data_IF_415928550668
#
_entry.id   IF_415928550668
#
_cell.length_a   1.000
_cell.length_b   1.000
_cell.length_c   1.000
_cell.angle_alpha   90.00
_cell.angle_beta   90.00
_cell.angle_gamma   90.00
#
_symmetry.space_group_name_H-M   'P 1'
#
loop_
_entity.id
_entity.type
_entity.pdbx_description
1 polymer ?
#
# COMPACT_ATOMS: atom_id res chain seq x y z
N UNK A 1 35.91 -15.79 4.73
CA UNK A 1 34.71 -15.90 4.58
C UNK A 1 33.88 -14.03 4.67
N UNK A 2 34.30 -13.48 3.45
CA UNK A 2 33.52 -11.84 4.10
C UNK A 2 31.85 -12.09 4.50
N UNK A 3 31.76 -11.82 5.55
CA UNK A 3 30.27 -11.46 5.79
C UNK A 3 29.69 -10.64 5.03
N UNK A 4 28.59 -11.20 3.90
CA UNK A 4 27.69 -10.05 3.59
C UNK A 4 27.48 -9.04 4.89
N UNK A 5 27.35 -7.93 3.55
CA UNK A 5 27.22 -6.65 4.29
C UNK A 5 25.63 -7.16 5.38
N UNK A 6 25.89 -6.43 6.43
CA UNK A 6 24.08 -6.44 7.38
C UNK A 6 23.35 -6.26 6.37
N UNK A 7 22.08 -6.73 5.97
CA UNK A 7 21.41 -5.81 4.66
C UNK A 7 20.39 -5.55 6.04
N UNK A 8 20.13 -4.11 5.57
CA UNK A 8 18.89 -3.10 6.75
C UNK A 8 17.70 -4.20 6.81
N UNK A 9 17.35 -4.07 7.60
CA UNK A 9 16.03 -4.93 7.14
C UNK A 9 14.67 -4.40 6.64
N UNK A 10 14.89 -5.82 5.41
CA UNK A 10 13.19 -5.37 5.29
C UNK A 10 11.95 -4.84 5.86
N UNK A 11 11.39 -5.66 6.79
CA UNK A 11 10.63 -5.98 7.80
C UNK A 11 10.84 -3.78 8.04
N UNK A 12 11.59 -3.29 8.91
CA UNK A 12 11.88 -1.66 8.75
C UNK A 12 11.60 -0.88 7.61
N UNK A 13 11.77 -1.01 6.12
CA UNK A 13 11.21 -1.01 4.92
C UNK A 13 9.52 -1.17 4.96
N UNK A 14 9.50 -2.20 5.29
CA UNK A 14 8.12 -2.28 5.11
C UNK A 14 7.18 -1.75 5.88
N UNK A 15 7.50 -1.58 7.16
CA UNK A 15 6.88 -0.74 8.32
C UNK A 15 6.44 0.58 7.97
N UNK A 16 7.58 1.16 6.89
CA UNK A 16 7.95 2.52 6.82
C UNK A 16 7.18 2.62 5.55
N UNK A 17 7.16 2.17 4.44
CA UNK A 17 6.22 1.86 3.14
C UNK A 17 4.63 1.93 3.76
N UNK A 18 4.08 0.78 4.47
CA UNK A 18 2.83 0.48 4.80
C UNK A 18 2.84 2.25 5.43
N UNK A 19 3.46 2.74 6.48
CA UNK A 19 2.82 4.01 7.39
C UNK A 19 2.42 5.26 6.49
N UNK A 20 3.55 5.18 5.72
CA UNK A 20 3.08 6.51 4.63
C UNK A 20 1.97 6.41 3.67
N UNK A 21 1.84 4.95 3.00
CA UNK A 21 0.78 4.85 1.90
C UNK A 21 -0.69 4.72 2.77
N UNK A 22 -0.45 3.98 3.88
CA UNK A 22 -1.32 4.03 4.74
C UNK A 22 -2.42 5.32 5.04
N UNK A 23 -1.52 6.22 5.64
CA UNK A 23 -1.49 7.62 6.04
C UNK A 23 -2.37 8.37 4.58
N UNK A 24 -1.88 8.16 3.87
CA UNK A 24 -1.78 8.74 1.76
C UNK A 24 -3.53 8.37 2.04
N UNK A 25 -3.47 7.18 1.95
CA UNK A 25 -4.31 6.46 1.16
C UNK A 25 -5.78 6.44 2.35
N UNK A 26 -5.72 6.60 3.60
CA UNK A 26 -6.50 7.03 4.49
C UNK A 26 -7.39 8.63 4.26
N UNK A 27 -6.23 9.73 3.85
CA UNK A 27 -6.87 11.23 3.73
C UNK A 27 -7.32 10.74 2.28
N UNK A 28 -6.84 10.91 1.15
CA UNK A 28 -7.28 10.55 -0.03
C UNK A 28 -8.48 9.60 -0.15
N UNK A 29 -8.64 8.39 0.49
CA UNK A 29 -9.64 7.60 0.95
C UNK A 29 -11.41 8.34 1.54
N UNK A 30 -11.15 9.36 2.28
CA UNK A 30 -11.88 10.13 3.16
C UNK A 30 -12.48 11.42 2.22
N UNK A 31 -11.30 11.82 1.25
CA UNK A 31 -11.70 12.66 0.02
C UNK A 31 -12.75 12.21 -0.97
N UNK A 32 -12.54 10.61 -1.13
CA UNK A 32 -13.05 9.82 -2.67
C UNK A 32 -14.13 9.49 -1.87
N UNK A 33 -14.68 9.12 -0.35
CA UNK A 33 -16.10 9.03 0.54
C UNK A 33 -16.90 10.09 0.34
N UNK A 34 -16.50 11.17 0.88
CA UNK A 34 -16.96 12.21 1.25
C UNK A 34 -17.36 13.16 0.03
N UNK A 35 -16.73 13.31 -0.75
CA UNK A 35 -16.42 14.57 -1.80
C UNK A 35 -16.59 13.79 -3.16
N UNK A 36 -16.27 12.88 -3.63
CA UNK A 36 -16.05 12.08 -5.22
C UNK A 36 -17.29 11.33 -5.26
N UNK A 37 -17.14 10.57 -3.85
CA UNK A 37 -18.96 9.07 -4.21
C UNK A 37 -19.64 10.12 -4.60
N UNK A 38 -20.10 11.17 -3.58
CA UNK A 38 -21.74 11.83 -4.07
C UNK A 38 -22.24 12.20 -5.52
N UNK A 39 -20.87 12.29 -6.25
CA UNK A 39 -21.41 12.98 -7.29
C UNK A 39 -20.58 12.18 -8.58
N UNK A 40 -19.87 11.58 -8.17
CA UNK A 40 -19.46 10.70 -9.37
C UNK A 40 -19.70 9.03 -9.26
N UNK A 41 -20.14 8.74 -8.12
CA UNK A 41 -20.48 7.13 -8.03
C UNK A 41 -18.80 6.43 -7.09
N UNK A 42 -19.25 5.87 -6.56
CA UNK A 42 -18.21 4.69 -5.62
C UNK A 42 -17.44 3.93 -7.02
N UNK A 43 -17.88 4.15 -7.45
CA UNK A 43 -16.55 2.94 -8.57
C UNK A 43 -15.75 4.22 -9.58
N UNK A 44 -16.28 5.43 -9.69
CA UNK A 44 -15.57 6.30 -10.51
C UNK A 44 -14.62 6.99 -10.30
N UNK A 45 -15.37 7.24 -8.35
CA UNK A 45 -14.66 8.00 -7.81
C UNK A 45 -13.13 7.18 -7.01
N UNK A 46 -13.14 5.83 -7.06
CA UNK A 46 -11.99 4.99 -6.74
C UNK A 46 -11.00 5.29 -8.18
N UNK A 47 -11.78 5.13 -9.32
CA UNK A 47 -10.93 5.29 -10.54
C UNK A 47 -9.66 6.32 -10.92
N UNK A 48 -10.49 7.33 -10.12
CA UNK A 48 -9.81 8.52 -10.38
C UNK A 48 -8.41 9.02 -9.13
N UNK A 49 -8.49 7.98 -7.81
CA UNK A 49 -8.10 8.21 -6.94
C UNK A 49 -6.59 7.02 -6.62
N UNK A 50 -6.57 5.74 -7.53
CA UNK A 50 -6.50 4.55 -7.71
C UNK A 50 -4.61 5.27 -8.47
N UNK A 51 -4.81 5.94 -9.53
CA UNK A 51 -3.63 6.70 -10.13
C UNK A 51 -2.99 7.22 -9.09
N UNK A 52 -3.48 8.25 -8.32
CA UNK A 52 -2.54 9.20 -7.70
C UNK A 52 -2.29 8.33 -6.50
N UNK A 53 -2.83 7.25 -5.54
CA UNK A 53 -2.41 6.31 -5.30
C UNK A 53 -1.65 5.32 -5.38
N UNK A 54 -1.53 4.85 -6.26
CA UNK A 54 0.20 4.27 -7.16
C UNK A 54 0.87 5.30 -7.51
N UNK A 55 1.06 6.50 -7.79
CA UNK A 55 1.73 7.22 -7.79
C UNK A 55 2.97 7.25 -6.31
N UNK A 56 2.08 7.89 -5.57
CA UNK A 56 2.42 7.81 -3.83
C UNK A 56 3.47 6.82 -3.47
N UNK A 57 2.39 5.85 -3.61
CA UNK A 57 3.28 4.21 -3.58
C UNK A 57 4.29 4.05 -4.47
N UNK A 58 4.54 4.18 -5.66
CA UNK A 58 5.68 4.20 -6.07
C UNK A 58 6.81 5.31 -5.12
N UNK A 59 6.61 6.39 -5.10
CA UNK A 59 7.69 7.44 -4.85
C UNK A 59 7.72 7.00 -3.40
N UNK A 60 7.01 6.68 -2.53
CA UNK A 60 7.06 6.26 -1.16
C UNK A 60 8.02 4.67 -1.02
N UNK A 61 7.80 3.55 -2.12
CA UNK A 61 8.45 2.49 -2.13
C UNK A 61 9.93 2.79 -2.92
N UNK A 62 10.08 3.88 -3.45
CA UNK A 62 11.61 4.53 -3.67
C UNK A 62 12.22 4.82 -2.97
N UNK A 63 11.88 6.00 -1.89
CA UNK A 63 12.21 6.33 -0.61
C UNK A 63 12.95 5.06 0.04
N UNK A 64 11.60 4.29 0.58
CA UNK A 64 11.82 3.03 1.62
C UNK A 64 13.37 2.42 1.04
N UNK A 65 13.39 2.02 -0.52
CA UNK A 65 14.24 1.07 -0.44
C UNK A 65 15.50 1.79 -0.53
N UNK A 66 15.90 2.80 -0.73
CA UNK A 66 16.82 4.02 -0.92
C UNK A 66 17.37 4.39 0.78
N UNK A 67 16.19 4.65 1.82
CA UNK A 67 16.25 5.10 3.48
C UNK A 67 16.99 4.12 3.78
N UNK A 68 16.36 2.75 3.75
CA UNK A 68 16.60 1.38 4.11
C UNK A 68 17.43 0.63 3.92
N UNK A 69 18.05 1.41 2.34
CA UNK A 69 19.38 0.78 2.03
C UNK A 69 18.97 -1.04 1.46
N UNK A 70 17.58 -1.41 1.53
CA UNK A 70 17.10 -2.59 0.86
C UNK A 70 18.16 -3.49 -0.25
N UNK A 71 18.22 -4.75 0.33
CA UNK A 71 18.51 -5.18 -0.96
C UNK A 71 18.37 -5.25 -2.56
N UNK A 72 19.12 -5.48 -3.00
CA UNK A 72 18.80 -6.23 -4.73
C UNK A 72 18.08 -7.22 -4.50
N UNK A 73 18.40 -8.75 -3.67
CA UNK A 73 17.64 -9.38 -3.42
C UNK A 73 16.07 -9.55 -3.78
N UNK A 74 15.26 -10.52 -4.46
CA UNK A 74 13.97 -10.42 -5.01
C UNK A 74 13.49 -10.58 -3.90
N UNK A 75 13.60 -11.51 -2.44
CA UNK A 75 12.77 -12.10 -1.35
C UNK A 75 13.11 -11.07 -0.60
N UNK A 76 14.13 -10.06 -0.17
CA UNK A 76 13.90 -9.36 0.90
C UNK A 76 13.08 -7.76 -0.22
N UNK A 77 12.52 -7.55 -0.77
CA UNK A 77 11.74 -7.09 -1.49
C UNK A 77 10.04 -7.34 -1.59
N UNK A 78 10.00 -8.73 -1.54
CA UNK A 78 8.74 -9.31 -1.59
C UNK A 78 8.50 -9.40 -0.25
N UNK A 79 9.38 -9.79 0.96
CA UNK A 79 9.51 -9.44 2.29
C UNK A 79 8.82 -8.28 2.78
N UNK A 80 9.45 -6.79 2.08
CA UNK A 80 9.07 -5.58 2.39
C UNK A 80 7.31 -5.49 1.95
N UNK A 81 7.09 -5.62 0.62
CA UNK A 81 5.99 -5.52 0.01
C UNK A 81 4.78 -6.54 0.72
N UNK A 82 5.19 -7.74 1.00
CA UNK A 82 3.95 -8.94 1.79
C UNK A 82 3.65 -8.02 2.54
N UNK A 83 4.58 -7.68 3.85
CA UNK A 83 4.53 -7.23 4.52
C UNK A 83 3.92 -6.15 5.06
N UNK A 84 4.45 -4.80 4.22
CA UNK A 84 3.58 -3.52 4.15
C UNK A 84 2.08 -3.88 3.45
N UNK A 85 1.64 -5.20 2.98
CA UNK A 85 0.11 -5.18 2.52
C UNK A 85 -0.24 -5.99 3.29
N UNK A 86 0.07 -6.56 4.33
CA UNK A 86 -0.33 -7.42 5.38
C UNK A 86 -1.23 -6.28 6.33
N UNK A 87 0.14 -5.39 7.17
CA UNK A 87 -0.46 -4.33 7.47
C UNK A 87 -1.33 -3.28 6.87
N UNK A 88 -1.46 -3.19 5.79
CA UNK A 88 -2.47 -2.46 5.19
C UNK A 88 -3.61 -3.02 5.32
N UNK A 89 -4.16 -3.88 5.14
CA UNK A 89 -5.38 -4.92 4.69
C UNK A 89 -5.58 -5.02 6.12
N UNK A 90 -4.82 -5.18 7.82
CA UNK A 90 -5.26 -5.15 9.00
C UNK A 90 -5.59 -4.09 9.62
N UNK A 91 -4.98 -3.05 8.88
CA UNK A 91 -5.73 -1.53 9.24
C UNK A 91 -6.64 -1.27 8.84
N UNK A 92 -6.54 -1.56 7.65
CA UNK A 92 -8.35 -1.23 6.57
C UNK A 92 -9.26 -2.28 7.28
N UNK A 93 -9.22 -3.37 7.68
CA UNK A 93 -10.05 -4.04 8.74
C UNK A 93 -10.22 -3.56 10.29
N UNK A 94 -9.37 -3.36 10.69
CA UNK A 94 -9.26 -2.20 11.97
C UNK A 94 -10.27 -1.17 11.81
N UNK A 95 -9.90 -0.33 11.00
CA UNK A 95 -10.79 0.96 10.71
C UNK A 95 -12.33 0.48 10.38
N UNK A 96 -12.38 -0.53 9.63
CA UNK A 96 -13.80 -0.96 8.63
C UNK A 96 -15.01 -1.25 10.33
N UNK A 97 -14.35 -2.01 11.21
CA UNK A 97 -14.76 -2.59 12.03
C UNK A 97 -14.91 -1.65 13.21
N UNK A 98 -13.87 -0.91 13.63
CA UNK A 98 -13.70 -0.36 14.87
C UNK A 98 -14.53 1.42 14.67
N UNK A 99 -13.96 1.66 13.69
CA UNK A 99 -14.72 3.00 12.97
C UNK A 99 -15.99 3.06 12.35
N UNK A 100 -15.79 2.62 11.32
CA UNK A 100 -16.84 2.68 10.13
C UNK A 100 -18.01 1.31 11.08
N UNK A 101 -18.58 1.02 12.28
CA UNK A 101 -19.44 -0.34 12.30
C UNK A 101 -19.05 -1.15 11.69
N UNK A 102 -18.88 -1.60 10.68
CA UNK A 102 -19.11 -2.47 9.88
C UNK A 102 -18.64 -4.17 10.34
N UNK A 103 -19.25 -5.05 9.78
CA UNK A 103 -18.98 -6.72 10.61
C UNK A 103 -17.53 -7.24 8.95
N UNK A 104 -16.91 -7.93 9.66
CA UNK A 104 -16.01 -8.83 9.36
C UNK A 104 -16.33 -9.24 7.68
N UNK A 105 -17.78 -10.40 7.68
CA UNK A 105 -18.61 -10.57 6.38
C UNK A 105 -18.90 -9.51 5.40
N UNK A 106 -19.08 -8.25 6.14
CA UNK A 106 -19.25 -6.61 5.25
C UNK A 106 -18.25 -6.40 4.34
N UNK A 107 -16.99 -6.13 5.17
CA UNK A 107 -15.86 -5.73 5.07
C UNK A 107 -15.54 -6.91 3.39
N UNK A 108 -15.38 -8.46 4.17
CA UNK A 108 -15.12 -9.33 2.98
C UNK A 108 -16.03 -9.20 1.81
N UNK A 109 -17.37 -8.98 1.75
CA UNK A 109 -18.24 -8.43 0.82
C UNK A 109 -17.75 -7.37 -0.01
N UNK A 110 -17.57 -6.32 0.14
CA UNK A 110 -17.19 -4.85 -0.15
C UNK A 110 -16.33 -5.49 -1.46
N UNK A 111 -15.01 -6.11 -1.31
CA UNK A 111 -13.98 -7.13 -1.93
C UNK A 111 -15.36 -7.47 -3.10
N UNK A 112 -15.65 -8.01 -3.16
CA UNK A 112 -16.79 -8.98 -4.64
C UNK A 112 -17.17 -7.80 -5.13
N UNK A 113 -17.73 -6.16 -5.02
CA UNK A 113 -18.07 -5.08 -5.55
C UNK A 113 -16.45 -4.85 -6.67
N UNK A 114 -17.30 -4.08 -8.20
CA UNK A 114 -16.39 -3.51 -8.65
C UNK A 114 -15.40 -2.72 -8.54
N UNK A 115 -15.61 -1.74 -7.35
CA UNK A 115 -15.04 -0.62 -6.82
C UNK A 115 -13.76 -1.52 -5.51
N UNK A 116 -14.66 -2.42 -4.89
CA UNK A 116 -13.33 -3.22 -3.66
C UNK A 116 -12.65 -3.83 -4.71
N UNK A 117 -12.68 -4.34 -5.56
CA UNK A 117 -11.93 -5.46 -6.67
C UNK A 117 -11.00 -4.82 -7.00
N UNK A 118 -11.04 -3.18 -7.60
CA UNK A 118 -10.19 -2.31 -7.69
C UNK A 118 -9.26 -2.01 -7.73
N UNK A 119 -10.06 -1.69 -5.66
CA UNK A 119 -9.26 -0.97 -4.72
C UNK A 119 -7.83 -2.60 -4.48
N UNK A 120 -8.85 -3.81 -4.14
CA UNK A 120 -7.52 -4.58 -4.13
C UNK A 120 -6.47 -5.01 -5.29
N UNK A 121 -7.28 -4.91 -6.82
CA UNK A 121 -5.91 -4.99 -7.65
C UNK A 121 -4.99 -3.72 -7.34
N UNK A 122 -4.83 -2.64 -6.83
CA UNK A 122 -4.35 -1.74 -6.84
C UNK A 122 -3.50 -1.92 -5.48
N UNK A 123 -3.65 -2.81 -4.22
CA UNK A 123 -2.85 -3.20 -3.59
C UNK A 123 -2.10 -4.47 -3.82
N UNK A 124 -2.86 -5.01 -4.36
CA UNK A 124 -1.88 -6.10 -5.06
C UNK A 124 -0.19 -5.62 -5.75
N UNK A 125 -0.62 -3.95 -6.85
CA UNK A 125 0.33 -3.80 -7.66
C UNK A 125 1.30 -3.12 -6.49
N UNK A 126 0.64 -2.19 -5.16
CA UNK A 126 1.35 -1.36 -4.35
C UNK A 126 2.19 -2.65 -3.79
N UNK A 127 2.03 -3.71 -3.53
CA UNK A 127 2.58 -4.80 -2.85
C UNK A 127 3.87 -5.34 -3.82
N UNK A 128 3.51 -5.38 -5.10
CA UNK A 128 4.58 -6.06 -6.09
C UNK A 128 5.44 -4.82 -6.68
N UNK A 129 5.23 -3.31 -6.38
CA UNK A 129 6.34 -2.54 -6.42
C UNK A 129 7.88 -2.48 -5.57
N UNK A 130 7.57 -2.81 -5.05
CA UNK A 130 9.64 -3.08 -4.54
C UNK A 130 10.02 -4.34 -5.68
N UNK A 131 9.34 -5.10 -6.31
CA UNK A 131 10.31 -5.99 -7.23
C UNK A 131 10.57 -5.15 -8.30
N UNK A 132 9.95 -3.93 -8.63
CA UNK A 132 10.25 -3.26 -9.88
C UNK A 132 10.98 -1.97 -9.37
N UNK A 133 10.94 -1.47 -8.40
CA UNK A 133 12.17 -0.22 -8.19
C UNK A 133 13.26 -0.57 -8.00
N UNK A 134 13.93 -0.25 -8.95
CA UNK A 134 15.54 0.28 -8.94
C UNK A 134 16.07 1.31 -7.94
N UNK A 135 16.76 0.71 -7.06
CA UNK A 135 17.49 1.75 -5.98
C UNK A 135 17.79 3.15 -6.98
N UNK A 136 17.33 3.84 -6.64
CA UNK A 136 18.36 5.58 -7.33
C UNK A 136 19.16 5.40 -6.64
N UNK A 137 20.30 5.81 -7.90
CA UNK A 137 21.69 6.20 -7.52
C UNK A 137 21.90 7.01 -6.91
N UNK A 138 21.73 7.33 -5.52
CA UNK A 138 22.92 8.67 -4.58
C UNK A 138 23.75 9.12 -5.59
N UNK A 139 24.02 9.79 -6.95
CA UNK A 139 25.56 10.02 -7.13
C UNK A 139 25.60 11.33 -6.38
#
# INVERSE_FOLDING_TARGET
MPTPPASSSPVKAGLAYFAIVFAAGFVLGTIRTLLLAPRLGPFAAVLVELPVMLVIAWIACGWAVSRFAVGPSKVDRLVMGVLALALLLAAELVLAVAVFDTTVAGFLSAYATPAGATGLAGQVVFAAMPLFVRRARRD
#
